data_IF_998475986421
#
_entry.id   IF_998475986421
#
_cell.length_a   1.000
_cell.length_b   1.000
_cell.length_c   1.000
_cell.angle_alpha   90.00
_cell.angle_beta   90.00
_cell.angle_gamma   90.00
#
_symmetry.space_group_name_H-M   'P 1'
#
loop_
_entity.id
_entity.type
_entity.pdbx_description
1 polymer ?
#
# COMPACT_ATOMS: atom_id res chain seq x y z
N UNK A 1 -27.30 -6.30 0.95
CA UNK A 1 -26.67 -5.61 -0.18
C UNK A 1 -25.08 -5.32 0.05
N UNK A 2 -24.65 -5.38 -1.59
CA UNK A 2 -22.73 -5.66 -1.68
C UNK A 2 -22.46 -4.75 -2.74
N UNK A 3 -22.65 -3.26 -2.07
CA UNK A 3 -22.56 -2.41 -3.17
C UNK A 3 -21.29 -1.37 -2.59
N UNK A 4 -20.20 -1.16 -3.22
CA UNK A 4 -19.59 0.13 -3.35
C UNK A 4 -19.75 1.18 -3.05
N UNK A 5 -19.34 1.94 -1.76
CA UNK A 5 -19.54 3.09 -1.21
C UNK A 5 -18.83 4.66 -2.13
N UNK A 6 -18.19 3.93 -2.87
CA UNK A 6 -17.41 5.18 -4.14
C UNK A 6 -18.37 5.33 -5.13
N UNK A 7 -18.86 4.41 -6.14
CA UNK A 7 -19.28 3.84 -7.53
C UNK A 7 -20.91 3.99 -7.21
N UNK A 8 -21.52 3.67 -5.81
CA UNK A 8 -22.80 3.24 -5.52
C UNK A 8 -23.24 2.03 -6.14
N UNK A 9 -22.58 1.52 -6.59
CA UNK A 9 -22.80 0.60 -7.68
C UNK A 9 -22.54 -1.15 -6.89
N UNK A 10 -22.74 -2.32 -7.27
CA UNK A 10 -22.30 -3.53 -7.11
C UNK A 10 -21.04 -3.26 -6.97
N UNK A 11 -20.48 -4.26 -6.42
CA UNK A 11 -18.51 -4.47 -6.02
C UNK A 11 -18.08 -5.17 -7.67
N UNK A 12 -17.31 -4.09 -8.43
CA UNK A 12 -16.82 -4.93 -9.30
C UNK A 12 -15.50 -4.71 -9.03
N UNK A 13 -14.74 -6.10 -8.70
CA UNK A 13 -13.21 -6.60 -8.03
C UNK A 13 -13.32 -5.87 -7.27
N UNK A 14 -13.96 -5.95 -5.94
CA UNK A 14 -13.71 -5.56 -4.75
C UNK A 14 -11.99 -6.43 -4.48
N UNK A 15 -11.55 -4.54 -3.60
CA UNK A 15 -10.60 -5.01 -2.94
C UNK A 15 -11.06 -4.27 -1.49
N UNK A 16 -10.21 -5.17 -0.69
CA UNK A 16 -10.56 -4.80 0.90
C UNK A 16 -9.21 -4.06 1.86
N UNK A 17 -9.14 -3.37 2.19
CA UNK A 17 -8.04 -2.58 2.81
C UNK A 17 -7.81 -2.70 3.94
N UNK A 18 -6.21 -2.44 4.44
CA UNK A 18 -6.03 -2.46 5.67
C UNK A 18 -7.02 -2.54 6.98
N UNK A 19 -8.04 -1.56 6.90
CA UNK A 19 -9.13 -0.59 7.53
C UNK A 19 -10.30 -1.82 7.79
N UNK A 20 -9.99 -2.88 6.86
CA UNK A 20 -11.28 -3.84 6.31
C UNK A 20 -12.25 -3.00 5.68
N UNK A 21 -12.51 -1.93 5.24
CA UNK A 21 -13.26 -1.20 4.15
C UNK A 21 -13.18 -1.67 2.47
N UNK A 22 -14.38 -2.35 1.93
CA UNK A 22 -14.26 -2.56 0.56
C UNK A 22 -14.61 -1.78 -0.22
N UNK A 23 -13.96 -1.90 -1.34
CA UNK A 23 -14.25 -1.03 -2.60
C UNK A 23 -13.83 -1.35 -3.84
N UNK A 24 -14.44 -0.89 -5.05
CA UNK A 24 -14.41 -1.55 -6.50
C UNK A 24 -12.90 -1.03 -6.60
N UNK A 25 -12.03 -2.09 -7.06
CA UNK A 25 -10.52 -1.49 -7.96
C UNK A 25 -10.53 -0.55 -8.79
N UNK A 26 -11.58 -0.03 -9.39
CA UNK A 26 -11.36 1.50 -10.38
C UNK A 26 -11.89 2.10 -9.43
N UNK A 27 -12.48 2.39 -8.15
CA UNK A 27 -12.87 3.57 -7.58
C UNK A 27 -11.44 3.89 -6.81
N UNK A 28 -10.86 2.38 -6.62
CA UNK A 28 -9.60 2.96 -5.42
C UNK A 28 -8.67 3.60 -6.15
N UNK A 29 -8.40 3.23 -7.66
CA UNK A 29 -7.10 3.69 -8.56
C UNK A 29 -7.85 5.24 -8.94
N UNK A 30 -9.11 5.26 -8.93
CA UNK A 30 -9.41 6.79 -8.86
C UNK A 30 -9.00 7.78 -7.89
N UNK A 31 -9.51 7.38 -6.76
CA UNK A 31 -9.11 7.59 -5.44
C UNK A 31 -7.20 8.07 -5.40
N UNK A 32 -6.22 7.26 -5.96
CA UNK A 32 -5.00 6.85 -5.86
C UNK A 32 -4.75 8.25 -6.83
N UNK A 33 -5.70 7.97 -8.15
CA UNK A 33 -5.29 9.39 -8.91
C UNK A 33 -5.65 11.07 -8.81
N UNK A 34 -6.38 10.72 -7.63
CA UNK A 34 -6.81 12.49 -7.82
C UNK A 34 -6.17 12.52 -5.99
N UNK A 35 -5.34 11.61 -5.74
CA UNK A 35 -4.66 12.38 -4.63
C UNK A 35 -3.01 13.01 -4.99
N UNK A 36 -2.40 13.97 -4.40
CA UNK A 36 -1.56 14.95 -4.41
C UNK A 36 -0.55 14.05 -3.77
N UNK A 37 -0.69 13.23 -2.43
CA UNK A 37 -0.06 12.98 -1.48
C UNK A 37 0.34 11.49 -1.77
N UNK A 38 1.76 11.02 -1.69
CA UNK A 38 2.20 9.30 -2.08
C UNK A 38 0.73 8.57 -1.11
N UNK A 39 -0.20 9.31 -0.23
CA UNK A 39 -0.76 8.14 0.79
C UNK A 39 -2.46 8.76 0.50
N UNK A 40 -3.12 7.95 0.35
CA UNK A 40 -4.53 7.89 0.16
C UNK A 40 -5.59 7.65 1.47
N UNK A 41 -6.30 8.15 1.92
CA UNK A 41 -7.10 7.76 3.41
C UNK A 41 -8.27 7.41 2.65
N UNK A 42 -8.96 6.27 3.86
CA UNK A 42 -9.59 5.08 3.38
C UNK A 42 -11.17 6.39 3.36
N UNK A 43 -12.03 6.19 2.66
CA UNK A 43 -13.24 7.69 2.88
C UNK A 43 -13.98 7.20 4.14
N UNK A 44 -14.38 6.19 4.85
CA UNK A 44 -15.21 5.71 5.73
C UNK A 44 -14.65 6.25 6.88
N UNK A 45 -13.29 5.65 7.14
CA UNK A 45 -12.56 5.79 8.59
C UNK A 45 -11.27 6.71 8.63
N UNK A 46 -11.04 7.55 7.34
CA UNK A 46 -10.23 8.31 7.36
C UNK A 46 -8.43 7.47 7.50
N UNK A 47 -8.12 6.16 7.37
CA UNK A 47 -6.82 5.60 7.31
C UNK A 47 -6.42 5.65 6.69
N UNK A 48 -4.86 5.83 6.51
CA UNK A 48 -4.18 6.16 5.53
C UNK A 48 -3.60 4.64 4.75
N UNK A 49 -4.22 4.50 3.69
CA UNK A 49 -3.79 3.35 2.65
C UNK A 49 -2.13 3.94 2.10
N UNK A 50 -1.55 3.27 2.81
CA UNK A 50 -0.26 3.13 2.47
C UNK A 50 0.18 2.58 1.15
N UNK A 51 1.67 2.89 0.73
CA UNK A 51 2.10 2.39 -0.56
C UNK A 51 2.42 0.88 -0.40
N UNK A 52 2.68 0.15 1.20
CA UNK A 52 2.76 -0.68 1.55
C UNK A 52 1.64 -1.72 1.56
N UNK A 53 0.61 -1.58 1.23
CA UNK A 53 -0.51 -2.05 1.13
C UNK A 53 -0.88 -2.42 -0.31
N UNK A 54 -0.21 -1.28 -0.96
CA UNK A 54 -0.44 -1.19 -2.64
C UNK A 54 0.25 -1.23 -4.27
N UNK A 55 2.06 -1.72 -3.17
CA UNK A 55 2.55 -1.89 -4.43
C UNK A 55 2.15 -3.33 -5.23
N UNK A 56 2.38 -2.98 -6.46
CA UNK A 56 2.11 -4.50 -7.13
C UNK A 56 0.43 -4.17 -7.74
N UNK A 57 -0.23 -3.64 -6.89
CA UNK A 57 -1.78 -3.80 -6.71
C UNK A 57 -2.57 -2.68 -7.29
N UNK A 58 -1.59 -1.19 -7.26
CA UNK A 58 -2.48 -0.26 -7.75
C UNK A 58 -1.42 0.07 -9.59
N UNK A 59 -1.93 0.58 -10.33
CA UNK A 59 -1.30 1.20 -11.13
C UNK A 59 -0.39 2.41 -10.96
N UNK A 60 -0.81 3.16 -9.91
CA UNK A 60 0.35 4.45 -10.07
C UNK A 60 1.49 3.95 -9.19
N UNK A 61 1.39 2.79 -8.18
CA UNK A 61 2.64 1.94 -7.47
C UNK A 61 3.31 0.79 -8.37
N UNK A 62 2.28 1.00 -9.48
CA UNK A 62 3.68 -0.17 -10.32
C UNK A 62 5.20 0.47 -10.87
N UNK A 63 4.91 1.65 -10.74
CA UNK A 63 6.69 2.35 -10.92
C UNK A 63 7.17 2.46 -9.95
N UNK A 64 7.17 1.87 -8.51
CA UNK A 64 7.75 1.93 -7.09
C UNK A 64 8.56 1.65 -7.38
N UNK A 65 10.08 1.72 -7.30
CA UNK A 65 11.06 1.35 -7.13
C UNK A 65 11.51 0.94 -5.81
N UNK A 66 11.68 -0.70 -6.07
CA UNK A 66 11.62 -1.87 -4.75
C UNK A 66 12.95 -2.08 -5.37
N UNK A 67 13.86 -2.06 -4.32
CA UNK A 67 15.37 -2.34 -3.78
C UNK A 67 15.57 -3.89 -2.80
N UNK A 68 16.46 -4.48 -2.42
CA UNK A 68 16.38 -5.14 -1.81
C UNK A 68 17.49 -3.99 -0.75
N UNK A 69 17.41 -4.70 0.67
CA UNK A 69 17.68 -3.67 1.90
C UNK A 69 19.56 -3.85 1.53
N UNK A 70 20.01 -5.16 1.00
CA UNK A 70 21.27 -5.84 1.18
C UNK A 70 21.96 -4.90 -0.12
N UNK A 71 21.26 -4.06 -1.15
CA UNK A 71 21.54 -3.30 -2.17
C UNK A 71 21.42 -2.08 -1.78
N UNK A 72 20.80 -1.54 -0.30
CA UNK A 72 20.37 -0.23 -0.07
C UNK A 72 21.50 0.65 0.64
N UNK A 73 22.63 0.02 0.58
CA UNK A 73 23.85 0.14 1.34
C UNK A 73 24.50 1.53 1.24
N UNK A 74 23.78 2.58 1.06
CA UNK A 74 24.32 4.13 0.81
C UNK A 74 23.77 5.21 1.33
N UNK A 75 22.33 4.96 2.18
CA UNK A 75 21.54 6.23 2.78
C UNK A 75 21.38 5.91 4.07
N UNK A 76 22.50 5.91 5.03
CA UNK A 76 22.00 5.45 6.40
C UNK A 76 20.69 5.95 7.04
N UNK A 77 20.31 5.42 7.17
CA UNK A 77 18.65 5.44 7.36
C UNK A 77 17.60 4.14 8.29
N UNK A 78 18.85 2.99 8.48
CA UNK A 78 18.11 1.81 9.52
C UNK A 78 17.61 2.29 10.80
N UNK A 79 16.74 2.97 10.85
CA UNK A 79 16.00 3.44 11.94
C UNK A 79 14.38 1.83 12.21
N UNK A 80 14.85 0.86 11.91
CA UNK A 80 13.87 -0.12 11.76
C UNK A 80 14.13 -0.87 12.93
N UNK A 81 12.94 -0.57 14.03
CA UNK A 81 13.12 -1.42 15.02
C UNK A 81 12.60 -3.02 15.37
N UNK A 82 12.28 -3.46 14.29
CA UNK A 82 11.89 -4.54 14.08
C UNK A 82 12.05 -5.41 12.46
N UNK A 83 12.66 -6.31 12.44
CA UNK A 83 12.96 -7.35 11.39
C UNK A 83 11.67 -7.65 10.59
N UNK A 84 10.54 -7.35 11.56
CA UNK A 84 9.49 -8.25 10.52
C UNK A 84 8.23 -7.38 10.82
N UNK A 85 7.47 -7.56 9.80
CA UNK A 85 6.52 -6.80 8.99
C UNK A 85 5.46 -6.99 10.14
N UNK A 86 4.75 -5.50 10.35
CA UNK A 86 3.98 -5.51 11.62
C UNK A 86 2.25 -6.28 11.01
N UNK A 87 2.47 -6.35 9.69
CA UNK A 87 1.35 -6.73 8.69
C UNK A 87 0.47 -8.31 8.70
N UNK A 88 2.07 -8.64 8.04
CA UNK A 88 1.96 -9.89 7.54
C UNK A 88 3.06 -11.00 8.77
N UNK A 89 2.31 -11.67 9.43
CA UNK A 89 3.31 -12.28 10.65
C UNK A 89 3.95 -13.15 9.90
N UNK A 90 5.20 -13.48 10.23
CA UNK A 90 6.48 -14.09 10.34
C UNK A 90 7.31 -13.97 9.15
N UNK A 91 6.51 -12.81 8.45
CA UNK A 91 7.31 -12.06 7.28
C UNK A 91 8.49 -10.73 7.52
N UNK A 92 9.70 -11.12 7.04
CA UNK A 92 10.65 -10.52 7.45
C UNK A 92 10.59 -9.10 6.19
N UNK A 93 11.02 -7.95 6.59
CA UNK A 93 11.20 -6.96 5.87
C UNK A 93 12.43 -6.44 5.36
N UNK A 94 12.75 -7.13 3.97
CA UNK A 94 13.89 -7.75 3.02
C UNK A 94 14.03 -6.33 2.30
N UNK A 95 12.86 -5.65 1.73
CA UNK A 95 12.93 -4.83 0.63
C UNK A 95 12.49 -3.51 1.02
N UNK A 96 13.21 -2.24 0.35
CA UNK A 96 13.22 -0.82 0.56
C UNK A 96 12.23 -0.29 -0.45
N UNK A 97 11.13 0.40 -0.44
CA UNK A 97 10.37 1.13 -1.46
C UNK A 97 11.15 2.51 -1.52
N UNK A 98 12.20 2.91 -2.06
CA UNK A 98 12.63 4.07 -2.74
C UNK A 98 11.84 5.04 -3.02
N UNK A 99 10.83 4.71 -3.73
CA UNK A 99 9.62 6.17 -3.86
C UNK A 99 8.89 6.52 -2.55
N UNK A 100 9.03 5.56 -1.63
CA UNK A 100 8.40 5.35 -0.22
C UNK A 100 9.24 5.41 1.02
N UNK A 101 10.46 5.19 0.93
CA UNK A 101 11.17 5.50 1.89
C UNK A 101 10.98 4.48 2.91
N UNK A 102 10.78 3.10 2.56
CA UNK A 102 9.78 2.83 3.85
C UNK A 102 10.46 1.03 3.51
N UNK A 103 10.93 0.23 4.87
CA UNK A 103 11.22 -1.40 4.43
C UNK A 103 9.91 -1.93 4.85
N UNK A 104 9.67 -2.90 3.42
CA UNK A 104 8.50 -3.42 3.56
C UNK A 104 9.34 -5.04 3.32
N UNK A 105 8.39 -5.80 2.92
CA UNK A 105 8.04 -7.46 2.67
C UNK A 105 7.82 -7.81 1.52
N UNK A 106 8.03 -8.93 1.31
CA UNK A 106 7.77 -9.21 0.19
C UNK A 106 6.36 -9.56 -0.34
N UNK A 107 5.08 -9.85 0.42
CA UNK A 107 4.12 -9.63 0.50
C UNK A 107 3.16 -8.52 0.32
N UNK A 108 4.49 -7.13 0.96
CA UNK A 108 3.89 -5.88 0.42
C UNK A 108 4.53 -5.22 -0.19
N UNK A 109 5.49 -5.73 -1.32
CA UNK A 109 5.89 -5.37 -2.45
C UNK A 109 5.20 -5.40 -3.54
#
# INVERSE_FOLDING_TARGET
DVTCSLCLEQYQDPRVLACLHTYCRHCLESLVEHSQERTVSCPQCREKIFCITAHGRFLRTKQHKIIGVKEATVKGKSNCKSHYCPRHKGERLTLLCDTCDELICRDCA
#
